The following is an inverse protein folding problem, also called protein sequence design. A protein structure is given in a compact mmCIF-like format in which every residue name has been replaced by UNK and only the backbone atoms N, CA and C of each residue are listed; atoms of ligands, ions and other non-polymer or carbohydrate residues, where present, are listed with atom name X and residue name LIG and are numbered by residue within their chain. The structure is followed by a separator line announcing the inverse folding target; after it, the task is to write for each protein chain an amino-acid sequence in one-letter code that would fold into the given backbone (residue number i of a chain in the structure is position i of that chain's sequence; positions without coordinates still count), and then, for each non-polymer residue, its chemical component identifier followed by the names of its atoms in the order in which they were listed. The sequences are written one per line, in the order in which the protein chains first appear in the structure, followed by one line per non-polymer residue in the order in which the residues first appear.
data_IF_553871832750
#
_entry.id   IF_553871832750
#
_cell.length_a   1.000
_cell.length_b   1.000
_cell.length_c   1.000
_cell.angle_alpha   90.00
_cell.angle_beta   90.00
_cell.angle_gamma   90.00
#
_symmetry.space_group_name_H-M   'P 1'
#
loop_
_entity.id
_entity.type
_entity.pdbx_description
1 polymer ?
#
# COMPACT_ATOMS: atom_id res chain seq x y z
N UNK A 1 -15.97 2.65 -40.09
CA UNK A 1 -16.59 3.42 -39.29
C UNK A 1 -16.35 2.35 -38.02
N UNK A 2 -17.34 1.20 -37.97
CA UNK A 2 -17.25 0.43 -36.69
C UNK A 2 -16.17 0.36 -35.77
N UNK A 3 -14.83 0.49 -36.08
CA UNK A 3 -13.83 0.58 -35.73
C UNK A 3 -13.78 1.63 -34.48
N UNK A 4 -13.88 2.89 -35.63
CA UNK A 4 -13.39 4.03 -34.69
C UNK A 4 -14.56 4.47 -33.58
N UNK A 5 -15.71 3.96 -33.35
CA UNK A 5 -16.67 3.80 -32.49
C UNK A 5 -16.02 2.68 -31.34
N UNK A 6 -15.64 1.73 -31.57
CA UNK A 6 -15.27 0.64 -30.95
C UNK A 6 -13.88 1.17 -29.85
N UNK A 7 -12.84 2.56 -30.53
CA UNK A 7 -11.97 2.39 -29.79
C UNK A 7 -12.17 3.55 -29.08
N UNK A 8 -13.05 4.28 -29.31
CA UNK A 8 -13.69 5.59 -28.59
C UNK A 8 -14.60 5.00 -27.28
N UNK A 9 -15.45 3.94 -27.78
CA UNK A 9 -16.38 3.47 -26.78
C UNK A 9 -15.10 2.74 -25.40
N UNK A 10 -14.82 2.26 -25.44
CA UNK A 10 -13.26 1.65 -24.70
C UNK A 10 -12.24 2.41 -24.26
N UNK A 11 -11.70 3.77 -25.13
CA UNK A 11 -11.74 4.63 -23.93
C UNK A 11 -12.14 5.53 -23.29
N UNK A 12 -13.21 5.56 -23.58
CA UNK A 12 -14.35 6.00 -22.67
C UNK A 12 -14.75 5.65 -21.17
N UNK A 13 -14.59 4.03 -21.49
CA UNK A 13 -14.61 3.13 -20.54
C UNK A 13 -13.49 3.42 -19.20
N UNK A 14 -12.27 3.15 -19.91
CA UNK A 14 -11.25 2.98 -19.41
C UNK A 14 -11.22 4.76 -18.59
N UNK A 15 -11.37 5.62 -19.01
CA UNK A 15 -11.30 6.80 -18.34
C UNK A 15 -12.43 6.99 -17.18
N UNK A 16 -13.97 6.04 -17.68
CA UNK A 16 -14.43 6.58 -16.27
C UNK A 16 -14.44 5.52 -14.95
N UNK A 17 -13.57 4.00 -15.42
CA UNK A 17 -12.45 3.58 -14.43
C UNK A 17 -11.76 4.12 -13.89
N UNK A 18 -10.56 4.89 -13.95
CA UNK A 18 -9.72 5.76 -13.97
C UNK A 18 -9.75 6.57 -12.92
N UNK A 19 -11.26 7.52 -13.48
CA UNK A 19 -12.05 8.61 -12.51
C UNK A 19 -12.62 7.51 -11.17
N UNK A 20 -12.88 6.85 -11.53
CA UNK A 20 -13.55 5.85 -10.45
C UNK A 20 -12.43 5.55 -9.13
N UNK A 21 -11.30 5.35 -9.20
CA UNK A 21 -10.01 5.48 -8.89
C UNK A 21 -9.83 6.02 -8.15
N UNK A 22 -9.51 7.59 -8.68
CA UNK A 22 -9.57 8.71 -8.34
C UNK A 22 -10.73 9.37 -7.06
N UNK A 23 -11.79 9.12 -6.95
CA UNK A 23 -13.42 9.09 -6.24
C UNK A 23 -12.93 8.18 -5.18
N UNK A 24 -12.61 6.94 -5.13
CA UNK A 24 -12.27 5.98 -4.38
C UNK A 24 -11.21 6.34 -3.40
N UNK A 25 -10.27 6.59 -4.06
CA UNK A 25 -8.73 7.75 -3.43
C UNK A 25 -9.18 8.54 -2.55
N UNK A 26 -9.81 9.70 -3.02
CA UNK A 26 -10.46 10.99 -2.39
C UNK A 26 -11.53 10.41 -1.11
N UNK A 27 -12.68 9.84 -1.35
CA UNK A 27 -12.96 9.24 -0.29
C UNK A 27 -12.40 8.49 0.52
N UNK A 28 -11.50 7.73 0.62
CA UNK A 28 -10.77 7.00 1.99
C UNK A 28 -9.63 8.15 2.11
N UNK A 29 -9.32 9.02 2.15
CA UNK A 29 -8.62 10.20 1.99
C UNK A 29 -9.25 10.96 3.13
N UNK A 30 -10.69 10.94 2.76
CA UNK A 30 -11.67 11.94 4.02
C UNK A 30 -12.27 10.86 4.97
N UNK A 31 -12.17 10.08 4.73
CA UNK A 31 -12.70 8.40 5.04
C UNK A 31 -11.20 8.75 7.05
N UNK A 32 -10.13 8.71 6.51
CA UNK A 32 -9.13 8.63 7.09
C UNK A 32 -8.66 9.82 8.02
N UNK A 33 -9.28 11.16 7.42
CA UNK A 33 -9.18 12.06 7.88
C UNK A 33 -9.68 12.35 9.02
N UNK A 34 -11.33 12.48 8.77
CA UNK A 34 -12.50 12.17 9.75
C UNK A 34 -12.22 11.11 10.91
N UNK A 35 -11.42 9.89 10.62
CA UNK A 35 -11.39 8.85 11.98
C UNK A 35 -10.78 9.85 13.23
N UNK A 36 -11.10 9.21 14.23
CA UNK A 36 -10.32 9.27 15.71
C UNK A 36 -10.17 8.30 16.22
N UNK A 37 -8.67 8.55 17.08
CA UNK A 37 -8.17 7.38 17.78
C UNK A 37 -9.14 7.58 18.98
N UNK A 38 -9.35 6.60 19.72
CA UNK A 38 -10.17 6.30 20.60
C UNK A 38 -9.16 6.44 21.75
N UNK A 39 -9.40 7.35 22.95
CA UNK A 39 -8.50 7.24 24.14
C UNK A 39 -8.92 5.92 24.74
N UNK A 40 -7.52 5.02 25.20
CA UNK A 40 -7.78 3.95 26.22
C UNK A 40 -7.36 4.53 27.25
N UNK A 41 -8.83 4.57 28.30
CA UNK A 41 -8.46 4.80 29.56
C UNK A 41 -8.33 3.41 30.35
N UNK A 42 -6.61 3.67 31.10
CA UNK A 42 -6.26 2.98 32.05
C UNK A 42 -5.51 3.50 33.35
N UNK A 43 -4.82 2.95 34.15
CA UNK A 43 -4.01 3.49 35.01
C UNK A 43 -2.91 3.58 34.69
N UNK A 44 -2.46 3.27 33.62
CA UNK A 44 -0.80 3.25 33.35
C UNK A 44 -0.91 4.32 31.92
N UNK A 45 -1.48 5.16 32.00
CA UNK A 45 -1.08 6.26 31.05
C UNK A 45 0.26 6.46 30.66
N UNK A 46 1.26 6.75 30.86
CA UNK A 46 2.55 7.24 30.91
C UNK A 46 3.26 5.75 31.11
N UNK A 47 4.62 5.64 29.70
CA UNK A 47 5.31 4.68 29.89
C UNK A 47 7.04 5.47 29.93
N UNK A 48 7.85 5.02 31.04
CA UNK A 48 8.51 5.42 30.61
C UNK A 48 10.60 5.46 29.68
N UNK A 49 10.83 6.02 29.43
CA UNK A 49 11.56 5.68 28.46
C UNK A 49 12.85 4.85 28.76
N UNK A 50 13.07 4.57 30.28
CA UNK A 50 14.05 3.35 30.38
C UNK A 50 13.19 2.01 30.70
N UNK A 51 11.82 2.01 30.65
CA UNK A 51 10.76 0.69 30.42
C UNK A 51 10.91 0.57 28.82
N UNK A 52 10.64 1.34 28.09
CA UNK A 52 10.68 1.27 26.41
C UNK A 52 11.58 0.78 25.82
N UNK A 53 13.08 1.04 26.69
CA UNK A 53 14.18 0.55 25.88
C UNK A 53 14.36 -0.97 26.86
N UNK A 54 13.91 -1.29 27.95
CA UNK A 54 14.21 -2.33 28.48
C UNK A 54 13.33 -3.82 27.64
N UNK A 55 12.15 -2.89 27.58
CA UNK A 55 10.84 -3.80 26.68
C UNK A 55 11.63 -4.09 25.32
N UNK A 56 11.74 -3.31 24.54
CA UNK A 56 12.91 -3.33 23.33
C UNK A 56 13.65 -4.08 23.22
N UNK A 57 14.43 -4.13 24.44
CA UNK A 57 15.61 -5.22 24.87
C UNK A 57 15.04 -6.57 24.78
N UNK A 58 13.99 -6.69 25.85
CA UNK A 58 13.31 -7.92 25.65
C UNK A 58 12.45 -8.54 24.77
N UNK A 59 11.95 -7.74 23.98
CA UNK A 59 11.42 -8.58 22.64
C UNK A 59 12.02 -8.78 21.46
N UNK A 60 13.32 -7.70 21.51
CA UNK A 60 14.57 -8.37 20.10
C UNK A 60 15.38 -9.51 21.03
N UNK A 61 15.11 -9.85 22.50
CA UNK A 61 15.51 -11.27 22.66
C UNK A 61 14.80 -12.67 21.85
N UNK A 62 13.37 -12.03 22.34
CA UNK A 62 12.42 -13.14 21.68
C UNK A 62 12.04 -13.44 20.31
N UNK A 63 12.60 -12.62 19.55
CA UNK A 63 12.19 -12.28 18.01
C UNK A 63 13.09 -12.73 17.52
N UNK A 64 14.54 -13.17 17.94
CA UNK A 64 15.98 -13.80 17.84
C UNK A 64 16.76 -12.50 17.00
N UNK A 65 16.23 -11.23 17.21
CA UNK A 65 16.97 -9.75 16.60
C UNK A 65 18.42 -9.70 17.47
N UNK A 66 19.18 -10.40 18.33
CA UNK A 66 20.34 -9.97 19.06
C UNK A 66 21.47 -9.62 18.52
N UNK A 67 21.53 -9.65 16.92
CA UNK A 67 22.53 -9.26 15.96
C UNK A 67 22.21 -8.27 15.54
N UNK A 68 20.91 -7.30 15.81
CA UNK A 68 20.88 -6.14 15.24
C UNK A 68 20.37 -5.19 16.12
N UNK A 69 21.04 -4.05 15.72
CA UNK A 69 21.18 -2.83 16.69
C UNK A 69 19.83 -2.10 16.79
N UNK A 70 18.74 -2.09 17.17
CA UNK A 70 17.53 -1.16 17.10
C UNK A 70 17.71 -0.08 17.94
N UNK A 71 17.25 0.90 16.46
CA UNK A 71 17.78 2.22 16.83
C UNK A 71 16.31 3.09 16.99
N UNK A 72 15.65 3.57 18.00
CA UNK A 72 14.67 4.32 19.07
C UNK A 72 15.43 5.61 19.01
N UNK A 73 15.02 6.57 17.39
CA UNK A 73 15.10 7.95 17.32
C UNK A 73 13.85 8.95 17.16
N UNK A 74 14.23 10.04 17.19
CA UNK A 74 13.18 11.13 16.99
C UNK A 74 13.71 11.09 15.63
N UNK A 75 12.82 11.21 14.29
CA UNK A 75 13.09 11.69 12.91
C UNK A 75 12.10 12.32 12.64
N UNK A 76 11.89 13.41 11.68
CA UNK A 76 11.52 14.33 10.91
C UNK A 76 10.84 13.56 9.82
N UNK A 77 10.95 12.28 9.55
CA UNK A 77 10.54 11.21 8.40
C UNK A 77 10.05 10.27 9.07
N UNK A 78 8.80 9.49 8.89
CA UNK A 78 7.75 8.59 9.23
C UNK A 78 8.76 6.78 8.10
N UNK A 79 8.97 6.44 9.15
CA UNK A 79 9.70 5.25 8.74
C UNK A 79 8.23 4.19 7.88
N UNK A 80 8.64 3.99 6.31
CA UNK A 80 7.74 3.07 6.38
C UNK A 80 7.30 1.37 7.20
N UNK A 81 6.27 0.77 6.48
CA UNK A 81 6.16 -0.82 7.85
C UNK A 81 7.13 -1.84 7.23
N UNK A 82 7.56 -1.51 5.79
CA UNK A 82 8.53 -2.29 5.07
C UNK A 82 10.06 -1.99 5.04
N UNK A 83 10.38 -0.80 5.17
CA UNK A 83 11.43 -0.29 5.43
C UNK A 83 12.46 0.24 6.67
N UNK A 84 12.31 -0.26 7.53
CA UNK A 84 12.33 0.01 9.03
C UNK A 84 14.28 -1.18 9.06
N UNK A 85 14.13 -2.28 8.37
CA UNK A 85 15.10 -3.27 8.36
C UNK A 85 16.40 -2.64 7.45
N UNK A 86 17.54 -2.52 7.78
CA UNK A 86 19.14 -2.06 6.98
C UNK A 86 19.94 -3.73 7.31
N UNK A 87 19.67 -4.82 6.31
CA UNK A 87 20.11 -6.13 6.70
C UNK A 87 21.95 -6.13 6.61
N UNK A 88 22.21 -4.98 5.88
CA UNK A 88 23.78 -4.90 5.89
C UNK A 88 24.40 -4.72 6.44
N UNK A 89 23.61 -3.32 7.23
CA UNK A 89 24.29 -2.72 8.84
C UNK A 89 23.85 -3.35 10.02
N UNK A 90 23.05 -4.50 9.84
CA UNK A 90 22.15 -5.20 10.88
C UNK A 90 21.66 -3.86 12.12
N UNK A 91 20.78 -2.72 11.29
CA UNK A 91 20.02 -1.81 12.33
C UNK A 91 18.84 -2.46 11.86
N UNK A 92 17.71 -1.73 12.71
CA UNK A 92 16.67 -1.42 12.47
C UNK A 92 16.21 -0.66 13.32
N UNK A 93 15.33 0.73 12.80
CA UNK A 93 15.17 2.10 13.34
C UNK A 93 13.38 2.27 13.58
N UNK A 94 13.36 2.71 14.67
CA UNK A 94 11.85 2.86 15.09
C UNK A 94 11.52 4.30 14.89
N UNK A 95 10.95 5.02 14.23
CA UNK A 95 10.54 6.62 14.69
C UNK A 95 9.92 6.76 16.25
N UNK A 96 10.45 7.54 17.25
CA UNK A 96 9.89 7.88 18.02
C UNK A 96 8.51 8.88 17.74
N UNK A 97 7.32 8.66 18.44
CA UNK A 97 6.43 9.29 18.52
C UNK A 97 4.96 9.23 19.28
N UNK A 98 4.52 10.36 19.80
CA UNK A 98 3.18 10.53 20.27
C UNK A 98 2.02 9.88 19.95
N UNK A 99 1.81 9.08 21.02
CA UNK A 99 0.40 8.37 21.05
C UNK A 99 -0.79 8.88 22.13
N UNK A 100 -1.92 8.33 21.48
CA UNK A 100 -2.96 8.69 22.18
C UNK A 100 -2.96 7.94 23.77
N UNK A 101 -2.61 6.94 23.73
CA UNK A 101 -2.32 5.83 24.56
C UNK A 101 -0.85 5.03 24.95
N UNK A 102 -0.66 4.63 25.89
CA UNK A 102 0.41 3.63 26.32
C UNK A 102 0.17 2.41 25.40
N UNK A 103 -1.05 1.71 25.47
CA UNK A 103 -1.47 0.71 24.96
C UNK A 103 -1.22 0.69 23.04
N UNK A 104 -1.43 1.90 22.43
CA UNK A 104 -0.84 1.88 20.74
C UNK A 104 0.49 2.19 20.60
N UNK A 105 1.32 2.86 21.93
CA UNK A 105 2.99 2.77 21.77
C UNK A 105 3.44 1.71 21.97
N UNK A 106 2.90 0.96 22.10
CA UNK A 106 3.60 -0.48 23.12
C UNK A 106 2.97 -1.50 21.40
N UNK A 107 2.20 -1.54 21.25
CA UNK A 107 1.57 -2.02 19.52
C UNK A 107 2.63 -1.85 18.88
N UNK A 108 3.07 -0.03 18.44
CA UNK A 108 3.61 0.15 17.50
C UNK A 108 5.23 0.03 17.77
N UNK A 109 5.66 -0.19 18.75
CA UNK A 109 7.09 -0.56 19.18
C UNK A 109 7.29 -2.39 18.68
N UNK A 110 5.85 -2.86 19.13
CA UNK A 110 6.19 -4.56 19.38
C UNK A 110 6.21 -5.34 17.63
N UNK A 111 4.97 -3.92 17.45
CA UNK A 111 4.71 -4.68 15.72
C UNK A 111 5.91 -4.35 14.83
N UNK A 112 6.57 -3.32 15.16
CA UNK A 112 8.02 -3.07 14.42
C UNK A 112 9.10 -4.13 14.64
N UNK A 113 9.12 -4.19 15.68
CA UNK A 113 10.26 -5.58 15.94
C UNK A 113 9.70 -7.09 15.36
N UNK A 114 8.35 -6.98 15.64
CA UNK A 114 7.97 -8.65 14.98
C UNK A 114 8.14 -8.34 13.08
N UNK A 115 7.58 -7.31 12.69
CA UNK A 115 7.25 -7.42 11.37
C UNK A 115 9.35 -7.58 10.55
N UNK A 116 9.90 -6.81 11.75
CA UNK A 116 11.81 -6.96 11.04
C UNK A 116 11.82 -8.04 11.81
N UNK A 117 11.86 -8.89 12.60
CA UNK A 117 11.96 -10.30 12.79
C UNK A 117 11.51 -11.17 11.55
N UNK A 118 10.33 -11.38 11.03
CA UNK A 118 9.67 -11.87 10.15
C UNK A 118 10.02 -11.45 8.90
N UNK A 119 10.81 -10.27 8.31
CA UNK A 119 11.56 -9.75 7.03
C UNK A 119 12.30 -10.35 6.99
N UNK A 120 13.71 -10.51 8.04
CA UNK A 120 14.60 -10.96 8.05
C UNK A 120 14.62 -12.71 7.73
N UNK A 121 13.59 -13.57 9.03
CA UNK A 121 13.36 -14.26 8.60
C UNK A 121 13.12 -15.27 7.29
N UNK A 122 12.58 -13.90 6.39
CA UNK A 122 11.69 -14.06 4.88
C UNK A 122 10.37 -15.06 5.36
N UNK A 123 9.39 -14.73 6.42
CA UNK A 123 8.16 -15.71 6.64
C UNK A 123 7.56 -14.97 5.37
N UNK A 124 6.94 -16.97 5.01
CA UNK A 124 5.94 -16.23 3.49
C UNK A 124 4.45 -15.31 3.66
N UNK A 125 4.44 -15.49 5.13
CA UNK A 125 2.75 -14.72 4.84
C UNK A 125 2.98 -13.07 4.84
N UNK A 126 4.35 -12.77 5.64
CA UNK A 126 4.66 -11.29 5.72
C UNK A 126 4.94 -11.20 4.46
N UNK A 127 5.87 -11.73 3.54
CA UNK A 127 6.44 -11.49 2.22
C UNK A 127 5.29 -11.51 1.11
N UNK A 128 4.61 -12.73 1.00
CA UNK A 128 3.19 -12.17 0.20
C UNK A 128 2.51 -11.15 0.35
N UNK A 129 2.20 -10.60 1.37
CA UNK A 129 1.44 -9.58 1.84
C UNK A 129 1.95 -8.14 1.42
N UNK A 130 3.29 -8.27 1.73
CA UNK A 130 3.98 -7.17 0.92
C UNK A 130 4.33 -6.77 -0.51
N UNK A 131 4.11 -7.93 -1.07
CA UNK A 131 4.27 -8.32 -2.50
C UNK A 131 2.43 -7.87 -3.05
N UNK A 132 1.85 -8.10 -2.28
CA UNK A 132 0.02 -7.49 -2.48
C UNK A 132 -0.22 -6.17 -2.29
N UNK A 133 0.53 -5.50 -1.83
CA UNK A 133 0.26 -4.14 -1.26
C UNK A 133 1.40 -3.13 -2.00
N UNK A 134 2.22 -3.69 -2.08
CA UNK A 134 3.16 -2.69 -2.68
C UNK A 134 3.80 -3.06 -4.16
N UNK A 135 4.16 -4.06 -4.66
CA UNK A 135 4.75 -4.86 -6.13
C UNK A 135 3.76 -4.77 -6.84
N UNK A 136 2.67 -5.60 -6.41
CA UNK A 136 1.34 -5.56 -7.64
C UNK A 136 1.24 -4.12 -7.72
N UNK A 137 0.72 -3.33 -7.32
CA UNK A 137 -0.06 -2.87 -7.53
C UNK A 137 0.50 -1.32 -7.68
N UNK A 138 1.69 -0.99 -7.87
CA UNK A 138 2.35 -0.17 -8.35
C UNK A 138 2.70 -0.68 -9.72
N UNK A 139 3.20 -2.29 -10.07
CA UNK A 139 3.39 -2.97 -11.67
C UNK A 139 2.66 -2.28 -12.29
N UNK A 140 0.98 -3.00 -11.97
CA UNK A 140 -0.70 -2.89 -11.99
C UNK A 140 -0.76 -1.08 -12.67
N UNK A 141 -0.22 -0.30 -11.98
CA UNK A 141 -0.58 0.99 -12.42
C UNK A 141 0.77 1.92 -12.79
N UNK A 142 1.94 1.55 -13.01
CA UNK A 142 2.81 1.54 -14.51
C UNK A 142 1.80 0.57 -15.74
N UNK A 143 1.86 -0.26 -16.21
CA UNK A 143 1.12 -1.24 -16.83
C UNK A 143 0.18 -0.38 -17.63
N UNK A 144 -0.98 0.17 -16.24
CA UNK A 144 -2.29 0.32 -16.60
C UNK A 144 -1.76 2.16 -17.32
N UNK A 145 -0.92 2.89 -16.77
CA UNK A 145 -0.48 4.40 -17.57
C UNK A 145 -0.05 4.04 -18.78
N UNK A 146 1.16 3.13 -19.21
CA UNK A 146 1.40 2.81 -20.32
C UNK A 146 0.43 2.44 -21.98
N UNK A 147 -0.30 1.65 -21.13
CA UNK A 147 -1.38 0.80 -21.85
C UNK A 147 -2.46 2.10 -22.13
N UNK A 148 -2.76 2.62 -21.37
CA UNK A 148 -3.70 4.20 -21.71
C UNK A 148 -3.07 4.77 -22.31
N UNK A 149 -1.79 5.48 -21.67
CA UNK A 149 -1.19 6.87 -22.80
C UNK A 149 -1.03 5.92 -24.78
N UNK A 150 -0.86 5.07 -24.55
CA UNK A 150 -0.43 3.89 -25.88
C UNK A 150 -2.17 3.99 -26.73
N UNK A 151 -3.13 3.96 -25.97
CA UNK A 151 -4.29 3.61 -26.75
C UNK A 151 -4.96 5.20 -26.94
N UNK A 152 -4.42 6.24 -25.88
CA UNK A 152 -4.91 7.65 -26.83
C UNK A 152 -3.88 7.64 -27.69
N UNK A 153 -2.63 7.75 -27.66
CA UNK A 153 -1.68 8.06 -29.12
C UNK A 153 -2.58 7.16 -30.45
N UNK A 154 -2.74 6.14 -29.94
CA UNK A 154 -3.20 5.32 -31.63
C UNK A 154 -4.38 5.34 -31.67
N UNK A 155 -5.43 6.49 -30.80
CA UNK A 155 -6.76 7.07 -31.11
C UNK A 155 -6.30 8.84 -32.37
N UNK A 156 -5.71 9.65 -31.36
CA UNK A 156 -5.16 10.74 -32.06
C UNK A 156 -4.31 10.66 -33.32
N UNK A 157 -3.02 9.45 -33.31
CA UNK A 157 -3.02 9.37 -34.62
C UNK A 157 -3.66 8.96 -36.03
N UNK A 158 -4.56 8.13 -35.89
CA UNK A 158 -5.46 7.49 -36.50
C UNK A 158 -6.66 8.55 -36.74
N UNK A 159 -6.89 9.32 -36.10
CA UNK A 159 -7.73 10.86 -36.24
C UNK A 159 -7.42 12.00 -37.57
N UNK A 160 -5.89 11.92 -36.86
CA UNK A 160 -5.08 12.76 -37.68
C UNK A 160 -4.77 12.24 -39.18
N UNK A 161 -4.56 11.17 -39.23
CA UNK A 161 -4.04 10.34 -40.58
C UNK A 161 -5.12 10.49 -41.43
N UNK A 162 -6.74 9.63 -40.64
CA UNK A 162 -7.62 9.40 -41.30
C UNK A 162 -8.50 10.55 -42.42
N UNK A 163 -7.92 11.92 -41.92
CA UNK A 163 -8.27 13.15 -42.53
C UNK A 163 -6.70 13.21 -43.77
N UNK A 164 -5.66 12.81 -43.87
CA UNK A 164 -4.66 12.90 -44.67
C UNK A 164 -4.61 11.98 -45.85
N UNK A 165 -5.30 10.40 -45.35
CA UNK A 165 -5.49 9.67 -46.44
C UNK A 165 -6.55 9.75 -47.75
N UNK A 166 -7.48 10.41 -47.28
CA UNK A 166 -8.75 10.76 -48.32
C UNK A 166 -7.95 11.77 -48.98
N UNK A 167 -7.47 12.59 -48.68
CA UNK A 167 -6.58 13.61 -49.91
C UNK A 167 -5.56 13.36 -50.63
N UNK A 168 -5.00 12.32 -50.22
CA UNK A 168 -3.73 11.32 -51.14
C UNK A 168 -3.65 9.97 -51.72
N UNK A 169 -5.08 10.00 -52.21
CA UNK A 169 -5.54 8.58 -52.64
C UNK A 169 -5.03 8.50 -54.15
N UNK A 170 -3.46 8.46 -54.51
CA UNK A 170 -2.80 8.08 -55.67
C UNK A 170 -1.49 7.81 -55.34
N UNK A 171 -1.57 6.68 -55.06
CA UNK A 171 0.50 5.79 -55.14
C UNK A 171 0.93 5.41 -53.97
N UNK A 172 1.04 6.45 -52.64
CA UNK A 172 2.02 5.83 -51.89
C UNK A 172 1.92 4.12 -51.02
N UNK A 173 3.08 3.53 -51.31
CA UNK A 173 3.37 2.20 -50.56
C UNK A 173 3.58 2.44 -49.00
N UNK A 174 2.42 2.16 -48.51
CA UNK A 174 2.09 2.09 -47.12
C UNK A 174 3.25 1.44 -46.25
N UNK A 175 3.84 2.10 -45.46
CA UNK A 175 4.98 1.94 -44.51
C UNK A 175 4.70 0.80 -44.07
N UNK A 176 5.91 -0.35 -43.21
CA UNK A 176 5.70 -1.68 -42.37
C UNK A 176 4.95 -0.89 -40.90
N UNK A 177 5.50 0.07 -40.75
CA UNK A 177 4.83 0.88 -39.37
C UNK A 177 3.65 1.14 -39.44
N UNK A 178 2.96 2.05 -40.49
CA UNK A 178 1.71 2.07 -40.69
C UNK A 178 0.66 0.94 -40.81
N UNK A 179 1.30 -0.37 -41.21
CA UNK A 179 0.91 -1.17 -40.93
C UNK A 179 0.51 -1.99 -39.79
N UNK A 180 1.47 -1.83 -38.98
CA UNK A 180 1.49 -2.27 -37.81
C UNK A 180 0.75 -1.56 -37.04
N UNK A 181 0.73 -0.33 -37.05
CA UNK A 181 -0.14 1.03 -36.55
C UNK A 181 -1.79 0.39 -36.93
N UNK A 182 -1.87 0.18 -38.23
CA UNK A 182 -3.14 0.30 -38.72
C UNK A 182 -3.78 -1.11 -37.93
N UNK A 183 -2.97 -2.52 -38.02
CA UNK A 183 -3.55 -3.86 -37.62
C UNK A 183 -3.83 -3.38 -35.67
N UNK A 184 -3.01 -2.89 -34.85
CA UNK A 184 -3.37 -2.25 -33.51
C UNK A 184 -4.47 -1.64 -33.36
N UNK A 185 -5.01 -0.75 -34.60
CA UNK A 185 -6.24 0.25 -34.70
C UNK A 185 -7.42 -0.73 -34.70
N UNK A 186 -7.63 -1.82 -35.67
CA UNK A 186 -8.38 -2.84 -36.17
C UNK A 186 -8.82 -3.84 -34.72
N UNK A 187 -7.65 -3.72 -33.87
CA UNK A 187 -7.55 -4.96 -32.74
C UNK A 187 -7.30 -4.16 -31.76
N UNK A 188 -7.94 -3.35 -31.03
CA UNK A 188 -7.37 -2.10 -29.73
C UNK A 188 -7.03 -3.22 -28.37
N UNK A 189 -5.99 -4.00 -28.98
CA UNK A 189 -4.94 -4.79 -27.72
C UNK A 189 -4.89 -4.22 -26.58
N UNK A 190 -4.70 -2.78 -26.59
CA UNK A 190 -4.20 -1.49 -25.30
C UNK A 190 -5.27 -1.35 -24.90
N UNK A 191 -6.29 -1.03 -25.19
CA UNK A 191 -7.13 -0.55 -24.70
C UNK A 191 -7.74 -2.01 -23.67
N UNK A 192 -8.44 -3.21 -24.51
CA UNK A 192 -8.18 -4.22 -23.56
C UNK A 192 -7.46 -4.54 -22.49
N UNK A 193 -5.88 -4.40 -22.77
CA UNK A 193 -4.96 -4.71 -21.68
C UNK A 193 -5.36 -3.34 -20.69
N UNK A 194 -5.65 -2.26 -20.81
CA UNK A 194 -5.57 -1.33 -19.82
C UNK A 194 -6.85 -1.98 -19.03
N UNK A 195 -8.30 -2.25 -19.47
CA UNK A 195 -9.02 -2.43 -18.96
C UNK A 195 -8.94 -3.54 -18.21
N UNK A 196 -8.14 -5.20 -18.30
CA UNK A 196 -7.83 -6.55 -17.99
C UNK A 196 -6.75 -5.65 -16.52
N UNK A 197 -5.92 -4.77 -16.54
CA UNK A 197 -5.36 -4.54 -15.71
C UNK A 197 -5.45 -3.65 -14.89
N UNK A 198 -6.85 -2.66 -15.07
CA UNK A 198 -7.78 -2.37 -13.88
C UNK A 198 -8.73 -3.30 -13.01
N UNK A 199 -9.06 -4.12 -13.85
CA UNK A 199 -9.77 -5.24 -12.95
C UNK A 199 -8.94 -6.18 -12.11
N UNK A 200 -7.77 -6.59 -12.81
CA UNK A 200 -6.61 -6.98 -11.85
C UNK A 200 -6.38 -6.08 -10.69
N UNK A 201 -6.40 -5.25 -10.75
CA UNK A 201 -5.85 -3.84 -9.57
C UNK A 201 -7.14 -3.53 -8.58
N UNK A 202 -8.79 -4.00 -8.82
CA UNK A 202 -9.63 -4.17 -8.02
C UNK A 202 -9.84 -5.35 -6.99
N UNK A 203 -8.83 -6.39 -7.92
CA UNK A 203 -8.91 -7.76 -6.99
C UNK A 203 -8.16 -8.15 -6.42
N UNK A 204 -6.80 -7.34 -6.80
CA UNK A 204 -5.30 -7.40 -6.17
C UNK A 204 -6.42 -6.55 -4.48
N UNK A 205 -6.24 -5.55 -4.27
CA UNK A 205 -7.27 -4.77 -3.42
C UNK A 205 -7.84 -5.72 -3.03
N UNK A 206 -9.14 -6.49 -3.11
CA UNK A 206 -9.88 -6.80 -2.28
C UNK A 206 -8.99 -8.18 -1.73
N UNK A 207 -8.47 -9.31 -2.29
CA UNK A 207 -7.21 -9.86 -1.77
C UNK A 207 -6.58 -8.90 -0.75
N UNK A 208 -5.81 -8.27 -0.85
CA UNK A 208 -5.07 -7.69 0.43
C UNK A 208 -5.66 -7.14 1.64
N UNK A 209 -7.12 -6.97 1.74
CA UNK A 209 -7.93 -7.20 2.89
C UNK A 209 -8.02 -8.43 3.45
N UNK A 210 -7.86 -8.96 2.90
CA UNK A 210 -8.35 -10.54 3.18
C UNK A 210 -7.24 -10.86 3.74
N UNK A 211 -5.90 -10.79 3.17
CA UNK A 211 -4.69 -10.99 3.78
C UNK A 211 -4.14 -10.79 4.78
N UNK A 212 -4.45 -9.03 4.88
CA UNK A 212 -4.54 -8.17 6.08
C UNK A 212 -4.98 -8.70 7.24
N UNK A 213 -6.55 -9.27 7.16
CA UNK A 213 -7.05 -10.00 8.23
C UNK A 213 -6.40 -11.10 8.99
N UNK A 214 -5.74 -12.01 7.92
CA UNK A 214 -4.83 -13.29 8.46
C UNK A 214 -3.58 -13.01 8.94
N UNK A 215 -2.92 -11.63 8.69
CA UNK A 215 -1.94 -11.06 9.38
C UNK A 215 -2.33 -10.57 10.41
N UNK A 216 -2.75 -9.99 10.97
CA UNK A 216 -3.49 -9.20 12.42
C UNK A 216 -3.66 -10.66 13.52
N UNK A 217 -4.77 -11.37 12.88
CA UNK A 217 -4.81 -12.70 13.49
C UNK A 217 -3.64 -13.46 13.80
N UNK A 218 -2.63 -13.78 12.83
CA UNK A 218 -1.32 -14.18 13.19
C UNK A 218 -0.24 -13.63 14.07
N UNK A 219 -0.33 -12.26 13.73
CA UNK A 219 0.32 -11.20 14.94
C UNK A 219 -0.09 -11.33 16.08
N UNK A 220 -1.57 -11.16 16.31
CA UNK A 220 -2.01 -11.25 17.35
C UNK A 220 -1.94 -12.65 18.36
N UNK A 221 -1.55 -13.97 17.82
CA UNK A 221 -1.60 -15.14 18.18
C UNK A 221 0.05 -15.31 18.61
N UNK A 222 0.67 -14.77 18.34
CA UNK A 222 1.94 -14.62 18.65
C UNK A 222 2.27 -13.74 19.33
N UNK A 223 1.85 -12.55 19.79
CA UNK A 223 2.54 -11.67 20.61
C UNK A 223 1.70 -11.53 21.41
N UNK A 224 0.33 -11.55 22.07
CA UNK A 224 -0.39 -11.73 22.94
C UNK A 224 -0.16 -12.44 24.01
N UNK A 225 0.74 -13.48 23.53
CA UNK A 225 1.28 -14.10 24.39
C UNK A 225 2.53 -13.97 25.13
N UNK A 226 3.31 -13.62 24.33
CA UNK A 226 4.77 -12.97 24.77
C UNK A 226 4.22 -11.55 25.74
N UNK A 227 2.95 -10.64 25.14
CA UNK A 227 3.05 -9.45 26.11
C UNK A 227 2.64 -9.55 27.48
N UNK A 228 1.74 -11.03 27.35
CA UNK A 228 1.36 -11.56 28.54
C UNK A 228 1.99 -11.93 29.85
N UNK A 229 3.75 -12.19 29.30
CA UNK A 229 4.76 -12.89 30.06
C UNK A 229 5.60 -11.97 30.41
N UNK A 230 5.62 -11.10 29.49
CA UNK A 230 7.22 -9.61 29.50
C UNK A 230 6.38 -8.62 30.15
N UNK A 231 4.91 -8.28 30.44
CA UNK A 231 4.44 -6.52 30.69
C UNK A 231 3.03 -7.09 30.94
N UNK A 232 2.74 -8.48 31.56
CA UNK A 232 1.65 -8.42 32.40
C UNK A 232 0.93 -7.00 32.91
N UNK A 233 1.51 -5.96 33.18
CA UNK A 233 0.98 -4.72 33.50
C UNK A 233 0.15 -4.09 32.55
N UNK A 234 0.95 -3.79 31.10
CA UNK A 234 -0.33 -3.87 30.17
C UNK A 234 -0.85 -4.10 29.29
N UNK A 235 -1.21 -5.59 29.29
CA UNK A 235 -1.61 -6.85 29.19
C UNK A 235 -3.20 -5.91 28.19
N UNK A 236 -3.97 -5.11 29.20
CA UNK A 236 -4.97 -4.34 28.98
C UNK A 236 -4.94 -3.46 28.07
N UNK A 237 -3.74 -2.44 28.18
CA UNK A 237 -3.99 -1.61 27.33
C UNK A 237 -3.27 -2.04 25.60
N UNK A 238 -2.62 -3.01 25.72
CA UNK A 238 -2.52 -3.58 24.46
C UNK A 238 -3.64 -4.25 24.00
N UNK A 239 -4.39 -4.88 23.97
CA UNK A 239 -5.38 -5.99 24.05
C UNK A 239 -6.54 -4.98 23.43
N UNK A 240 -6.96 -3.68 24.23
CA UNK A 240 -7.42 -2.44 23.88
C UNK A 240 -7.43 -2.09 22.40
N UNK A 241 -5.68 -1.86 22.34
CA UNK A 241 -5.13 -1.08 21.17
C UNK A 241 -5.20 -2.20 20.07
N UNK A 242 -5.19 -3.20 19.56
CA UNK A 242 -5.21 -4.18 19.30
C UNK A 242 -6.26 -4.89 18.49
N UNK A 243 -7.47 -4.67 19.25
CA UNK A 243 -9.39 -4.88 19.03
C UNK A 243 -9.47 -3.21 18.43
N UNK A 244 -8.96 -2.35 18.76
CA UNK A 244 -9.09 -0.82 17.40
C UNK A 244 -8.34 -1.37 16.23
N UNK A 245 -7.22 -1.43 16.61
CA UNK A 245 -6.25 -1.84 14.98
C UNK A 245 -7.13 -3.37 14.10
N UNK A 246 -8.05 -3.88 14.90
CA UNK A 246 -8.71 -4.90 14.03
C UNK A 246 -9.71 -4.59 13.89
N UNK A 247 -10.43 -3.32 13.57
CA UNK A 247 -11.79 -3.02 13.45
C UNK A 247 -11.74 -2.45 12.48
N UNK A 248 -10.20 -1.80 12.00
CA UNK A 248 -9.99 -1.01 10.78
C UNK A 248 -9.06 -2.43 9.63
N UNK A 249 -10.72 -2.56 8.69
CA UNK A 249 -10.71 -3.84 8.15
C UNK A 249 -9.68 -3.12 6.40
N UNK A 250 -9.26 -1.83 6.26
CA UNK A 250 -8.49 -1.41 5.24
C UNK A 250 -7.34 -1.26 5.12
N UNK A 251 -6.85 -1.98 4.09
CA UNK A 251 -5.28 -1.87 4.28
C UNK A 251 -3.94 -0.99 3.82
N UNK A 252 -4.29 0.09 2.49
CA UNK A 252 -4.21 0.80 2.13
C UNK A 252 -5.25 2.34 1.64
N UNK A 253 -4.78 3.34 1.22
CA UNK A 253 -5.06 4.40 0.75
C UNK A 253 -5.08 4.17 -0.54
N UNK A 254 -5.69 3.82 -1.69
CA UNK A 254 -5.41 3.14 -3.18
C UNK A 254 -4.31 4.33 -3.50
N UNK A 255 -3.21 3.87 -3.81
CA UNK A 255 -2.39 4.64 -5.17
C UNK A 255 -1.94 5.62 -4.61
N UNK A 256 -1.95 6.96 -3.88
CA UNK A 256 -1.49 8.30 -3.54
C UNK A 256 -1.04 8.52 -1.69
N UNK A 257 0.18 8.39 -1.55
CA UNK A 257 0.65 9.77 -0.87
C UNK A 257 0.89 11.12 -1.59
N UNK A 258 -0.10 11.90 -0.83
CA UNK A 258 -0.34 13.39 -1.36
C UNK A 258 2.09 13.65 -0.43
N UNK A 259 2.55 14.06 -1.22
CA UNK A 259 3.65 14.69 -0.96
C UNK A 259 3.08 15.81 0.08
N UNK A 260 3.65 15.63 1.72
CA UNK A 260 3.55 16.37 2.47
C UNK A 260 1.98 16.46 3.38
N UNK A 261 1.01 15.72 2.85
CA UNK A 261 -0.29 15.93 3.27
C UNK A 261 -0.38 15.08 4.93
N UNK A 262 0.89 14.48 5.38
CA UNK A 262 0.58 13.59 6.37
C UNK A 262 1.85 14.41 7.74
N UNK A 263 2.44 15.19 7.09
CA UNK A 263 4.01 15.24 8.42
C UNK A 263 3.01 15.52 10.02
N UNK A 264 2.10 15.73 10.34
CA UNK A 264 1.49 16.57 11.85
C UNK A 264 0.12 15.76 11.97
N UNK A 265 -0.35 14.76 11.72
CA UNK A 265 -1.46 13.96 12.07
C UNK A 265 -1.50 12.34 11.73
N UNK A 266 -0.65 11.90 12.09
CA UNK A 266 0.05 10.55 11.94
C UNK A 266 -1.04 9.94 13.27
N UNK A 267 -2.22 9.23 12.67
CA UNK A 267 -3.42 8.50 13.60
C UNK A 267 -3.14 7.11 13.48
N UNK A 268 -2.40 6.34 14.66
CA UNK A 268 -2.42 5.13 14.82
C UNK A 268 -3.61 4.09 13.78
N UNK A 269 -3.28 3.61 13.20
CA UNK A 269 -4.32 2.48 12.84
C UNK A 269 -3.51 0.92 12.44
N UNK A 270 -3.16 0.73 13.43
CA UNK A 270 -2.85 -0.86 13.42
C UNK A 270 -1.16 -0.88 12.77
N UNK A 271 -0.55 -1.80 12.44
CA UNK A 271 0.69 -2.28 12.24
C UNK A 271 1.02 -2.52 10.82
N UNK A 272 -0.28 -3.09 10.24
CA UNK A 272 -0.83 -3.19 8.64
C UNK A 272 -1.25 -2.33 7.80
N UNK A 273 -1.25 -1.49 8.57
CA UNK A 273 -2.10 -0.62 7.57
C UNK A 273 -1.65 0.28 7.04
N UNK A 274 -1.13 0.14 5.86
CA UNK A 274 0.00 1.96 4.65
C UNK A 274 -0.97 2.92 4.89
N UNK A 275 -0.46 3.63 5.36
CA UNK A 275 -0.52 5.21 5.33
C UNK A 275 0.42 6.39 5.07
#
# INVERSE_FOLDING_TARGET
MTHNWLNLLLLVINVFLLGSILILYLFCTKSYLNHTVPYINSSNNNITSTEINNLIKNFQIMFNLKEYQVIYTDTEKMIKIFKNVHKNKKQIFISKRIFESTGYELDYLISRLWISAKQIQKDNKLTTYKTLIYTIPYTLFFLITVSFIFSVFLYIYHRSNTNFMIDNTSNDRISQFEFVLLWLWINPISSYLCFAFLMCLFVTYYLSIRYKQKLEIYYNDEVTKLVKTTISEYEFDFKAARTYAQSIKLSYIPVMKVFNFWTNHYKWTGPFTIV
#
